data_IF_989476630441
#
_entry.id   IF_989476630441
#
_cell.length_a   1.000
_cell.length_b   1.000
_cell.length_c   1.000
_cell.angle_alpha   90.00
_cell.angle_beta   90.00
_cell.angle_gamma   90.00
#
_symmetry.space_group_name_H-M   'P 1'
#
loop_
_entity.id
_entity.type
_entity.pdbx_description
1 polymer ?
#
# COMPACT_ATOMS: atom_id res chain seq x y z
N UNK A 1 -20.89 -40.70 -4.47
CA UNK A 1 -19.89 -39.43 -3.67
C UNK A 1 -20.24 -38.69 -4.57
N UNK A 2 -21.37 -37.30 -4.23
CA UNK A 2 -21.55 -36.38 -4.40
C UNK A 2 -20.36 -35.38 -4.50
N UNK A 3 -19.48 -34.98 -5.57
CA UNK A 3 -18.48 -33.59 -5.28
C UNK A 3 -19.01 -33.09 -4.87
N UNK A 4 -18.19 -32.39 -4.07
CA UNK A 4 -19.14 -30.81 -3.24
C UNK A 4 -18.41 -29.62 -4.32
N UNK A 5 -19.00 -28.92 -4.91
CA UNK A 5 -18.55 -27.89 -6.12
C UNK A 5 -18.32 -27.16 -4.78
N UNK A 6 -17.18 -26.73 -4.69
CA UNK A 6 -16.12 -25.77 -3.78
C UNK A 6 -16.97 -24.38 -5.11
N UNK A 7 -17.63 -23.90 -4.35
CA UNK A 7 -18.03 -22.46 -4.75
C UNK A 7 -17.09 -21.98 -3.65
N UNK A 8 -16.25 -21.22 -5.00
CA UNK A 8 -15.79 -20.23 -4.50
C UNK A 8 -16.00 -19.02 -3.94
N UNK A 9 -16.27 -18.58 -2.81
CA UNK A 9 -16.98 -17.03 -2.16
C UNK A 9 -15.74 -15.96 -3.33
N UNK A 10 -16.49 -15.20 -4.21
CA UNK A 10 -16.20 -14.03 -4.36
C UNK A 10 -15.73 -13.37 -3.24
N UNK A 11 -14.20 -12.74 -3.09
CA UNK A 11 -13.49 -11.40 -1.90
C UNK A 11 -13.76 -10.42 -2.84
N UNK A 12 -14.18 -9.07 -1.86
CA UNK A 12 -14.26 -8.10 -2.57
C UNK A 12 -13.35 -7.25 -1.95
N UNK A 13 -12.35 -6.51 -2.59
CA UNK A 13 -11.27 -5.99 -2.39
C UNK A 13 -11.55 -4.79 -2.49
N UNK A 14 -11.36 -4.23 -1.32
CA UNK A 14 -11.38 -2.23 -1.33
C UNK A 14 -9.91 -2.53 -1.40
N UNK A 15 -9.17 -1.39 -2.58
CA UNK A 15 -8.22 -0.12 -2.65
C UNK A 15 -8.55 0.74 -2.96
N UNK A 16 -7.79 1.88 -1.67
CA UNK A 16 -7.76 3.42 -1.64
C UNK A 16 -6.41 3.61 -1.74
N UNK A 17 -6.33 4.88 -2.75
CA UNK A 17 -5.43 5.75 -3.25
C UNK A 17 -5.60 6.69 -2.24
N UNK A 18 -5.22 6.81 -0.98
CA UNK A 18 -5.04 8.23 -0.73
C UNK A 18 -4.95 9.45 -0.81
N UNK A 19 -4.77 10.00 -1.97
CA UNK A 19 -4.45 10.95 -2.54
C UNK A 19 -5.45 11.03 -3.49
N UNK A 20 -5.70 12.68 -3.80
CA UNK A 20 -6.81 13.15 -4.76
C UNK A 20 -6.36 12.72 -6.71
N UNK A 21 -5.48 12.26 -6.83
CA UNK A 21 -5.43 12.16 -8.54
C UNK A 21 -5.94 11.09 -8.76
N UNK A 22 -6.51 11.19 -10.10
CA UNK A 22 -7.33 10.24 -10.54
C UNK A 22 -6.69 9.06 -11.11
N UNK A 23 -5.89 10.02 -12.28
CA UNK A 23 -4.91 8.80 -12.79
C UNK A 23 -4.06 7.80 -11.95
N UNK A 24 -3.46 8.40 -10.89
CA UNK A 24 -2.85 7.37 -10.13
C UNK A 24 -3.64 6.29 -9.79
N UNK A 25 -5.06 6.76 -9.34
CA UNK A 25 -6.10 6.11 -8.64
C UNK A 25 -5.92 4.41 -10.01
N UNK A 26 -6.15 5.15 -11.01
CA UNK A 26 -6.02 4.32 -12.43
C UNK A 26 -5.16 3.37 -13.01
N UNK A 27 -3.95 3.77 -12.52
CA UNK A 27 -2.29 3.30 -12.56
C UNK A 27 -2.90 1.70 -11.40
N UNK A 28 -3.30 2.43 -10.28
CA UNK A 28 -3.19 1.33 -9.34
C UNK A 28 -4.24 0.19 -9.43
N UNK A 29 -5.04 1.09 -9.76
CA UNK A 29 -6.34 0.00 -10.66
C UNK A 29 -5.68 -1.14 -11.54
N UNK A 30 -5.04 -0.83 -12.66
CA UNK A 30 -4.29 -1.43 -13.29
C UNK A 30 -3.27 -2.71 -13.19
N UNK A 31 -2.83 -2.17 -12.12
CA UNK A 31 -1.88 -3.22 -11.04
C UNK A 31 -2.23 -3.67 -10.76
N UNK A 32 -3.32 -4.01 -9.74
CA UNK A 32 -3.96 -4.44 -8.56
C UNK A 32 -4.97 -5.89 -9.86
N UNK A 33 -5.06 -5.48 -11.04
CA UNK A 33 -6.10 -6.07 -11.50
C UNK A 33 -4.97 -7.20 -12.04
N UNK A 34 -3.81 -6.97 -12.47
CA UNK A 34 -2.72 -7.98 -13.12
C UNK A 34 -2.16 -8.93 -11.88
N UNK A 35 -2.12 -8.49 -10.45
CA UNK A 35 -2.32 -9.53 -9.17
C UNK A 35 -3.17 -9.95 -9.07
N UNK A 36 -4.53 -9.51 -8.94
CA UNK A 36 -5.50 -10.49 -8.51
C UNK A 36 -5.74 -11.41 -9.15
N UNK A 37 -6.27 -12.51 -8.74
CA UNK A 37 -6.73 -14.18 -8.81
C UNK A 37 -8.10 -14.01 -9.65
N UNK A 38 -8.58 -14.73 -9.96
CA UNK A 38 -10.06 -14.40 -11.01
C UNK A 38 -11.48 -14.28 -10.15
N UNK A 39 -11.26 -14.69 -8.68
CA UNK A 39 -12.46 -14.44 -8.19
C UNK A 39 -12.16 -13.36 -7.00
N UNK A 40 -11.76 -12.54 -7.46
CA UNK A 40 -11.43 -11.18 -6.28
C UNK A 40 -12.25 -9.94 -7.66
N UNK A 41 -13.08 -9.51 -6.96
CA UNK A 41 -14.30 -8.09 -7.14
C UNK A 41 -13.20 -6.70 -6.56
N UNK A 42 -12.90 -6.32 -7.29
CA UNK A 42 -12.31 -5.08 -6.81
C UNK A 42 -12.79 -3.70 -6.99
N UNK A 43 -13.28 -3.01 -6.00
CA UNK A 43 -13.50 -1.78 -6.12
C UNK A 43 -12.04 -0.77 -5.88
N UNK A 44 -11.45 -0.08 -6.28
CA UNK A 44 -10.26 0.97 -6.38
C UNK A 44 -10.54 2.39 -6.06
N UNK A 45 -11.01 3.19 -5.47
CA UNK A 45 -11.18 4.28 -4.31
C UNK A 45 -10.53 5.51 -4.67
N UNK A 46 -10.87 6.68 -4.53
CA UNK A 46 -9.65 8.16 -3.91
C UNK A 46 -10.76 8.71 -2.94
N UNK A 47 -10.29 9.71 -1.79
CA UNK A 47 -10.87 10.53 -1.67
C UNK A 47 -10.78 11.97 -2.94
N UNK A 48 -11.92 12.95 -2.25
CA UNK A 48 -12.40 13.62 -3.08
C UNK A 48 -11.95 15.18 -2.52
N UNK A 49 -11.10 15.01 -1.31
CA UNK A 49 -10.22 15.99 -0.94
C UNK A 49 -8.98 15.28 -0.07
N UNK A 50 -8.31 16.09 0.15
CA UNK A 50 -6.95 15.91 0.36
C UNK A 50 -5.49 16.24 -0.73
N UNK A 51 -4.37 16.13 -0.38
CA UNK A 51 -3.23 16.28 -1.18
C UNK A 51 -3.69 15.60 -2.78
N UNK A 52 -2.76 16.16 -3.68
CA UNK A 52 -2.45 15.46 -4.89
C UNK A 52 -1.96 14.21 -5.12
N UNK A 53 -0.82 14.57 -4.16
CA UNK A 53 0.33 13.58 -3.86
C UNK A 53 0.70 13.91 -2.30
N UNK A 54 1.24 12.31 -1.74
CA UNK A 54 1.83 12.35 -0.03
C UNK A 54 3.41 12.87 -0.56
N UNK A 55 3.84 13.30 0.02
CA UNK A 55 5.61 14.14 -0.28
C UNK A 55 5.88 13.71 1.33
N UNK A 56 5.37 12.85 2.28
CA UNK A 56 6.05 13.01 3.42
C UNK A 56 5.32 13.18 4.74
N UNK A 57 5.82 13.96 5.75
CA UNK A 57 4.76 14.14 7.07
C UNK A 57 3.31 14.92 6.93
N UNK A 58 3.53 15.83 6.30
CA UNK A 58 2.44 16.79 6.29
C UNK A 58 0.73 16.59 5.46
N UNK A 59 1.99 15.82 4.20
CA UNK A 59 0.35 15.50 3.20
C UNK A 59 -0.09 14.34 3.88
N UNK A 60 0.85 13.30 4.26
CA UNK A 60 0.04 12.17 5.52
C UNK A 60 -0.94 12.45 6.07
N UNK A 61 -0.87 13.53 6.71
CA UNK A 61 -1.86 13.91 7.84
C UNK A 61 -2.87 14.55 7.69
N UNK A 62 -2.62 15.14 6.08
CA UNK A 62 -4.47 15.48 5.05
C UNK A 62 -4.88 14.96 4.63
N UNK A 63 -3.89 13.91 3.77
CA UNK A 63 -4.59 12.33 3.40
C UNK A 63 -5.59 11.69 4.44
N UNK A 64 -5.17 11.47 5.56
CA UNK A 64 -6.04 10.41 6.61
C UNK A 64 -7.12 10.49 6.62
N UNK A 65 -7.75 12.05 6.90
CA UNK A 65 -9.44 11.88 6.88
C UNK A 65 -10.12 11.73 5.87
N UNK A 66 -9.88 11.70 4.57
CA UNK A 66 -10.41 11.22 3.12
C UNK A 66 -10.08 9.89 2.94
N UNK A 67 -8.85 9.37 2.86
CA UNK A 67 -9.13 7.60 2.80
C UNK A 67 -9.37 7.13 4.22
N UNK A 68 -9.90 7.65 5.79
CA UNK A 68 -10.60 6.75 6.19
C UNK A 68 -11.78 6.52 5.98
N UNK A 69 -12.74 7.86 5.28
CA UNK A 69 -14.05 8.02 4.74
C UNK A 69 -13.94 6.55 3.69
N UNK A 70 -13.54 7.10 2.91
CA UNK A 70 -13.57 5.55 1.47
C UNK A 70 -13.44 4.31 2.57
N UNK A 71 -12.43 4.07 3.36
CA UNK A 71 -12.61 2.87 4.12
C UNK A 71 -14.03 2.50 4.68
N UNK A 72 -14.55 3.82 5.60
CA UNK A 72 -15.88 3.13 6.50
C UNK A 72 -17.02 2.97 5.04
N UNK A 73 -16.93 3.50 4.04
CA UNK A 73 -18.30 3.32 2.96
C UNK A 73 -18.01 2.64 2.49
N UNK A 74 -16.73 1.63 1.77
CA UNK A 74 -16.23 0.18 1.54
C UNK A 74 -16.59 -0.70 2.46
N UNK A 75 -16.32 -0.63 3.63
CA UNK A 75 -16.86 -1.80 4.83
C UNK A 75 -18.61 -1.41 4.63
N UNK A 76 -19.43 -0.83 4.87
CA UNK A 76 -20.85 -0.65 5.07
C UNK A 76 -20.93 -1.32 3.44
N UNK A 77 -20.47 -1.23 2.36
CA UNK A 77 -20.51 -1.96 1.14
C UNK A 77 -20.23 -3.42 1.29
N UNK A 78 -19.84 -3.68 2.82
CA UNK A 78 -18.97 -5.65 2.67
C UNK A 78 -17.90 -5.48 2.01
N UNK A 79 -17.04 -4.92 1.70
CA UNK A 79 -15.58 -5.12 1.90
C UNK A 79 -15.29 -6.48 2.60
N UNK A 80 -14.46 -7.15 1.86
CA UNK A 80 -13.87 -8.19 2.66
C UNK A 80 -12.21 -8.05 3.23
N UNK A 81 -12.05 -7.63 2.34
CA UNK A 81 -10.65 -7.04 2.64
C UNK A 81 -10.18 -5.52 2.66
N UNK A 82 -9.22 -4.54 3.00
CA UNK A 82 -8.62 -3.55 2.22
C UNK A 82 -7.46 -3.24 1.84
N UNK A 83 -6.87 -2.42 1.18
CA UNK A 83 -5.37 -2.32 0.99
C UNK A 83 -5.48 -0.73 0.67
N UNK A 84 -4.42 -0.26 1.74
CA UNK A 84 -4.08 1.45 1.15
C UNK A 84 -2.70 1.65 0.63
N UNK A 85 -3.13 2.03 -0.60
CA UNK A 85 -2.08 1.97 -1.91
C UNK A 85 -1.73 3.48 -1.36
N UNK A 86 -0.68 4.02 -0.74
CA UNK A 86 0.19 4.36 -0.76
C UNK A 86 1.46 3.84 0.42
N UNK A 87 2.55 4.01 0.00
CA UNK A 87 4.47 3.40 0.51
C UNK A 87 4.84 3.76 2.01
N UNK A 88 3.85 5.16 2.35
CA UNK A 88 4.11 5.63 3.59
C UNK A 88 3.27 4.54 4.51
N UNK A 89 2.08 3.61 4.12
CA UNK A 89 0.98 3.18 5.13
C UNK A 89 0.57 4.34 5.98
N UNK A 90 0.03 5.13 5.36
CA UNK A 90 -0.56 6.18 5.73
C UNK A 90 -1.69 6.00 6.65
N UNK A 91 -1.71 6.38 7.32
CA UNK A 91 -3.08 5.70 8.27
C UNK A 91 -3.62 4.75 8.51
N UNK A 92 -2.73 3.23 8.36
CA UNK A 92 -2.86 2.05 8.14
C UNK A 92 -3.50 2.20 9.68
N UNK A 93 -3.24 2.22 11.17
CA UNK A 93 -3.51 2.18 12.51
C UNK A 93 -5.26 2.51 13.01
N UNK A 94 -5.53 3.98 12.16
CA UNK A 94 -6.54 4.05 12.07
C UNK A 94 -7.40 3.59 11.05
N UNK A 95 -7.14 3.30 10.17
CA UNK A 95 -8.27 2.62 9.31
C UNK A 95 -8.72 0.93 9.40
N UNK A 96 -7.38 0.52 10.42
CA UNK A 96 -7.68 -1.03 11.32
C UNK A 96 -8.54 -0.99 12.72
N UNK A 97 -8.10 0.32 13.20
CA UNK A 97 -9.55 0.76 14.00
C UNK A 97 -10.62 0.88 13.87
N UNK A 98 -11.18 0.92 12.52
CA UNK A 98 -12.75 1.93 12.04
C UNK A 98 -13.04 0.73 11.08
N UNK A 99 -12.06 -0.65 10.90
CA UNK A 99 -12.61 -1.77 9.93
C UNK A 99 -12.67 -2.77 10.61
N UNK A 100 -13.59 -3.88 10.47
CA UNK A 100 -13.13 -5.64 10.52
C UNK A 100 -12.66 -6.06 9.95
N UNK A 101 -13.11 -6.13 8.43
CA UNK A 101 -11.84 -6.43 7.49
C UNK A 101 -10.47 -6.13 7.76
N UNK A 102 -9.80 -7.09 7.59
CA UNK A 102 -8.33 -7.14 6.99
C UNK A 102 -7.77 -5.87 6.31
N UNK A 103 -7.07 -4.85 6.98
CA UNK A 103 -6.35 -3.53 6.21
C UNK A 103 -4.96 -4.10 6.10
N UNK A 104 -4.90 -4.01 5.16
CA UNK A 104 -2.80 -4.29 4.79
C UNK A 104 -2.14 -2.73 3.77
N UNK A 105 -1.09 -2.31 4.92
CA UNK A 105 -0.82 -1.05 3.91
C UNK A 105 0.88 -2.04 2.85
N UNK A 106 0.67 -1.08 1.62
CA UNK A 106 1.54 -2.04 0.56
C UNK A 106 2.86 -1.89 1.02
N UNK A 107 3.03 -0.96 1.79
CA UNK A 107 4.58 -1.38 2.48
C UNK A 107 5.05 -2.17 3.25
N UNK A 108 3.93 -2.15 4.31
CA UNK A 108 3.91 -3.55 4.98
C UNK A 108 4.00 -5.09 4.57
N UNK A 109 3.06 -5.11 3.28
CA UNK A 109 2.92 -6.10 2.28
C UNK A 109 4.35 -6.30 1.50
N UNK A 110 5.15 -5.16 1.12
CA UNK A 110 6.19 -5.35 0.03
C UNK A 110 7.48 -5.84 1.12
N UNK A 111 7.42 -5.31 2.58
CA UNK A 111 8.95 -6.05 3.22
C UNK A 111 8.31 -7.21 3.75
N UNK A 112 7.24 -7.85 3.81
CA UNK A 112 7.52 -8.67 4.61
C UNK A 112 7.55 -10.16 3.27
N UNK A 113 7.25 -9.74 1.90
CA UNK A 113 7.39 -10.48 0.74
C UNK A 113 8.77 -10.25 0.39
N UNK A 114 9.34 -8.89 0.84
CA UNK A 114 10.47 -9.16 -0.13
C UNK A 114 11.45 -10.01 0.89
N UNK A 115 11.12 -9.94 2.62
CA UNK A 115 11.84 -10.71 3.15
C UNK A 115 12.02 -12.36 3.51
N UNK A 116 10.87 -12.22 2.12
CA UNK A 116 10.82 -14.20 2.00
C UNK A 116 11.73 -14.79 0.78
N UNK A 117 11.89 -13.48 -0.23
CA UNK A 117 13.08 -13.80 -1.74
C UNK A 117 14.03 -13.78 -1.62
N UNK A 118 14.79 -12.70 -0.45
CA UNK A 118 15.85 -12.31 -0.14
C UNK A 118 16.55 -12.22 1.18
N UNK A 119 17.87 -12.51 1.28
CA UNK A 119 18.52 -12.10 2.73
C UNK A 119 18.03 -10.62 2.96
N UNK A 120 18.81 -9.67 2.38
CA UNK A 120 18.42 -8.64 2.81
C UNK A 120 17.90 -7.38 1.11
N UNK A 121 16.38 -6.48 1.33
CA UNK A 121 16.35 -6.15 0.35
C UNK A 121 16.95 -4.73 0.73
N UNK A 122 16.79 -3.47 -0.46
CA UNK A 122 16.73 -2.08 -0.26
C UNK A 122 15.13 -1.62 -1.21
N UNK A 123 15.02 -0.47 -0.76
CA UNK A 123 13.59 -0.08 -0.87
C UNK A 123 14.02 1.31 -1.55
N UNK A 124 13.43 0.83 -3.29
CA UNK A 124 13.89 2.53 -3.43
C UNK A 124 12.66 3.31 -3.91
N UNK A 125 12.33 4.42 -3.36
CA UNK A 125 11.59 5.55 -2.74
C UNK A 125 11.40 6.76 -3.82
N UNK A 126 10.65 7.25 -4.07
CA UNK A 126 10.70 8.81 -4.93
C UNK A 126 11.15 10.17 -4.17
N UNK A 127 11.35 10.19 -2.89
CA UNK A 127 12.05 11.23 -2.04
C UNK A 127 12.41 11.15 -1.05
N UNK A 128 13.82 11.97 -0.80
CA UNK A 128 14.29 11.85 0.05
C UNK A 128 13.86 12.35 1.88
N UNK A 129 12.53 13.13 1.71
CA UNK A 129 12.00 13.48 2.63
C UNK A 129 10.81 12.13 3.33
N UNK A 130 10.88 10.96 2.57
CA UNK A 130 9.61 9.68 2.94
C UNK A 130 10.61 8.55 3.64
N UNK A 131 12.24 8.86 3.36
CA UNK A 131 13.13 7.76 3.67
C UNK A 131 12.78 7.66 5.53
N UNK A 132 12.61 8.81 6.22
CA UNK A 132 12.42 8.93 7.71
C UNK A 132 10.71 7.91 8.11
N UNK A 133 10.14 8.19 6.97
CA UNK A 133 8.68 7.50 7.26
C UNK A 133 8.96 5.72 7.27
N UNK A 134 9.14 5.72 5.84
CA UNK A 134 9.55 4.46 5.58
C UNK A 134 10.44 3.51 6.43
N UNK A 135 11.69 4.01 7.01
CA UNK A 135 12.50 3.42 8.09
C UNK A 135 11.74 3.13 9.41
N UNK A 136 11.25 4.33 10.04
CA UNK A 136 9.74 4.53 11.11
C UNK A 136 9.40 2.78 10.63
N UNK A 137 8.61 2.35 9.95
CA UNK A 137 7.86 1.49 9.48
C UNK A 137 8.05 0.36 9.51
N UNK A 138 9.85 0.20 8.57
CA UNK A 138 10.38 -1.06 8.72
C UNK A 138 10.40 -1.58 10.52
N UNK A 139 11.12 -0.28 11.23
CA UNK A 139 11.47 -0.49 12.52
C UNK A 139 9.76 -1.01 13.11
N UNK A 140 8.94 -0.43 13.07
CA UNK A 140 7.07 -1.23 13.26
C UNK A 140 7.10 -2.42 13.22
N UNK A 141 7.36 -2.94 11.72
CA UNK A 141 7.21 -4.31 10.97
C UNK A 141 8.16 -5.55 12.04
N UNK A 142 9.41 -4.89 12.39
CA UNK A 142 10.49 -5.77 12.95
C UNK A 142 11.12 -6.23 11.63
N UNK A 143 11.35 -5.62 10.51
CA UNK A 143 12.02 -5.70 9.40
C UNK A 143 13.35 -4.96 9.34
N UNK A 144 13.59 -3.89 9.94
CA UNK A 144 14.69 -3.28 9.74
C UNK A 144 15.68 -3.59 9.41
N UNK A 145 16.22 -4.70 10.08
CA UNK A 145 16.95 -5.59 10.04
C UNK A 145 17.42 -6.66 8.34
N UNK A 146 16.22 -6.50 8.15
CA UNK A 146 16.24 -7.20 6.58
C UNK A 146 16.10 -5.74 5.72
N UNK A 147 16.05 -4.57 5.71
CA UNK A 147 16.15 -3.67 5.42
C UNK A 147 17.73 -3.25 5.29
N UNK A 148 18.31 -3.17 4.11
CA UNK A 148 20.02 -3.07 3.88
C UNK A 148 20.17 -1.28 3.50
N UNK A 149 19.01 -0.44 2.73
CA UNK A 149 19.01 0.81 3.06
C UNK A 149 17.54 1.07 2.29
N UNK A 150 17.02 2.37 2.81
CA UNK A 150 16.43 3.25 2.10
C UNK A 150 16.75 4.16 0.79
N UNK A 151 16.53 4.15 -0.33
CA UNK A 151 17.00 4.99 -1.23
C UNK A 151 16.04 5.96 -2.01
N UNK A 152 16.35 7.01 -2.27
CA UNK A 152 15.75 7.99 -3.05
C UNK A 152 15.95 8.48 -4.13
N UNK A 153 15.19 8.05 -5.40
CA UNK A 153 15.17 8.73 -6.94
C UNK A 153 15.38 9.74 -7.01
N UNK A 154 14.97 10.91 -6.02
CA UNK A 154 14.42 12.47 -6.02
C UNK A 154 13.77 12.97 -7.33
N UNK A 155 12.42 12.24 -7.34
CA UNK A 155 11.69 12.40 -8.41
C UNK A 155 9.97 12.88 -7.43
N UNK A 156 9.67 13.79 -7.76
CA UNK A 156 8.26 14.39 -7.30
C UNK A 156 7.50 13.10 -7.70
N UNK A 157 6.54 13.12 -6.68
CA UNK A 157 5.44 11.83 -7.07
C UNK A 157 4.80 11.70 -8.57
N UNK A 158 4.14 12.96 -9.04
CA UNK A 158 3.44 12.89 -9.63
C UNK A 158 4.53 13.06 -11.23
N UNK A 159 5.89 13.16 -11.30
CA UNK A 159 6.68 13.10 -12.32
C UNK A 159 7.13 11.65 -12.54
N UNK A 160 6.50 10.84 -11.76
CA UNK A 160 6.05 9.02 -12.34
C UNK A 160 5.22 8.97 -13.93
N UNK A 161 4.42 9.80 -13.47
CA UNK A 161 3.32 9.99 -15.12
C UNK A 161 3.49 10.98 -15.98
N UNK A 162 3.93 12.17 -15.73
CA UNK A 162 4.52 12.99 -16.75
C UNK A 162 5.88 12.75 -17.44
N UNK A 163 6.82 12.25 -16.79
CA UNK A 163 8.30 11.77 -17.11
C UNK A 163 8.24 10.52 -17.17
N UNK A 164 7.41 9.37 -17.61
CA UNK A 164 7.58 8.31 -17.63
C UNK A 164 9.41 7.65 -18.06
N UNK A 165 10.16 7.84 -18.81
CA UNK A 165 11.24 7.68 -19.84
C UNK A 165 12.40 8.02 -18.51
N UNK A 166 12.41 9.30 -18.00
CA UNK A 166 13.18 9.82 -17.05
C UNK A 166 13.08 9.19 -15.90
N UNK A 167 11.97 9.00 -15.39
CA UNK A 167 11.25 8.46 -13.66
C UNK A 167 12.26 7.16 -13.82
N UNK A 168 12.03 6.78 -15.09
CA UNK A 168 12.63 4.66 -15.12
C UNK A 168 13.97 4.80 -15.09
N UNK A 169 14.54 5.73 -15.39
CA UNK A 169 16.39 6.24 -15.73
C UNK A 169 16.70 6.23 -13.97
N UNK A 170 16.03 7.34 -13.66
CA UNK A 170 16.70 7.71 -12.37
C UNK A 170 16.33 6.30 -11.03
N UNK A 171 15.32 5.71 -11.42
CA UNK A 171 15.05 4.52 -10.25
C UNK A 171 15.80 3.56 -10.73
N UNK A 172 16.15 3.13 -12.24
CA UNK A 172 17.21 2.67 -12.60
C UNK A 172 18.37 2.43 -11.84
N UNK A 173 19.05 3.62 -12.07
CA UNK A 173 20.15 3.80 -11.53
C UNK A 173 20.28 3.38 -9.82
N UNK A 174 19.23 4.15 -8.99
CA UNK A 174 19.02 4.04 -7.57
C UNK A 174 19.27 2.54 -7.26
N UNK A 175 18.75 1.13 -8.21
CA UNK A 175 18.58 0.14 -8.26
C UNK A 175 20.07 -0.67 -8.30
N UNK A 176 20.54 -0.17 -9.51
CA UNK A 176 21.96 -0.14 -9.94
C UNK A 176 22.90 -0.10 -8.55
N UNK A 177 22.49 1.24 -7.71
CA UNK A 177 23.57 1.49 -6.52
C UNK A 177 23.10 0.55 -5.20
N UNK A 178 22.27 0.53 -5.04
CA UNK A 178 21.77 -0.49 -4.18
C UNK A 178 22.41 -2.07 -4.67
N UNK A 179 22.59 -2.39 -5.12
CA UNK A 179 23.20 -3.89 -5.52
C UNK A 179 24.40 -4.29 -5.62
N UNK A 180 25.06 -2.82 -5.64
CA UNK A 180 26.47 -2.58 -5.64
C UNK A 180 26.86 -2.00 -4.54
N UNK A 181 26.17 -1.20 -3.84
CA UNK A 181 26.82 -0.81 -2.54
C UNK A 181 25.82 -0.98 -1.27
N UNK A 182 24.63 -1.76 -1.50
CA UNK A 182 23.94 -1.96 0.02
C UNK A 182 23.86 -3.79 -0.12
N UNK A 183 24.92 -4.35 -0.87
CA UNK A 183 24.53 -5.80 -0.55
C UNK A 183 22.65 -6.56 -0.76
N UNK A 184 22.13 -5.70 -1.08
CA UNK A 184 20.86 -5.92 -1.81
C UNK A 184 20.50 -7.33 -2.60
N UNK A 185 20.04 -8.34 -2.35
CA UNK A 185 19.75 -9.05 -3.25
C UNK A 185 18.16 -9.00 -3.73
N UNK A 186 17.20 -8.72 -3.39
CA UNK A 186 16.34 -8.27 -3.51
C UNK A 186 15.80 -6.33 -3.60
N UNK A 187 14.85 -5.84 -4.24
CA UNK A 187 14.83 -4.31 -4.47
C UNK A 187 12.68 -4.28 -4.13
N UNK A 188 12.63 -3.69 -3.50
CA UNK A 188 11.70 -2.80 -3.13
C UNK A 188 11.00 -2.04 -3.88
N UNK A 189 10.32 -1.39 -4.26
CA UNK A 189 9.31 -0.33 -5.22
C UNK A 189 8.78 0.67 -4.06
N UNK A 190 9.27 1.53 -3.54
CA UNK A 190 8.71 2.45 -2.35
C UNK A 190 7.58 3.25 -2.80
N UNK A 191 6.90 3.07 -4.04
CA UNK A 191 5.64 4.22 -4.25
C UNK A 191 4.68 3.05 -5.28
N UNK A 192 3.09 3.18 -4.94
CA UNK A 192 2.42 2.79 -6.01
C UNK A 192 2.49 2.88 -7.47
N UNK A 193 2.56 3.95 -7.37
CA UNK A 193 3.33 4.83 -8.84
C UNK A 193 3.87 4.11 -9.81
N UNK A 194 4.77 2.95 -9.10
CA UNK A 194 5.95 2.64 -9.33
C UNK A 194 5.56 0.98 -10.20
N UNK A 195 4.04 0.38 -9.69
CA UNK A 195 4.04 -0.62 -9.78
C UNK A 195 4.54 -1.30 -10.90
N UNK A 196 3.70 -0.65 -12.13
CA UNK A 196 3.80 -1.11 -13.55
C UNK A 196 5.70 -1.05 -13.88
N UNK A 197 6.50 -0.72 -13.07
CA UNK A 197 8.06 -1.05 -13.64
C UNK A 197 8.68 -2.56 -12.93
N UNK A 198 7.63 -3.25 -11.88
CA UNK A 198 8.44 -3.96 -11.25
C UNK A 198 8.77 -5.50 -12.13
N UNK A 199 8.27 -5.76 -13.31
CA UNK A 199 8.39 -6.56 -14.36
C UNK A 199 9.54 -6.12 -15.03
N UNK A 200 9.69 -4.75 -15.65
CA UNK A 200 10.64 -4.84 -16.17
C UNK A 200 12.38 -5.00 -15.53
N UNK A 201 12.06 -3.74 -14.39
CA UNK A 201 13.42 -3.89 -13.55
C UNK A 201 13.73 -5.73 -13.04
N UNK A 202 12.97 -6.21 -12.60
CA UNK A 202 13.32 -7.82 -12.71
C UNK A 202 13.86 -8.22 -13.83
N UNK A 203 13.70 -8.07 -15.33
CA UNK A 203 13.97 -8.54 -16.05
C UNK A 203 15.70 -8.33 -16.74
N UNK A 204 15.24 -6.64 -16.01
CA UNK A 204 16.53 -5.90 -16.34
C UNK A 204 17.71 -6.41 -15.36
N UNK A 205 17.44 -6.70 -13.76
CA UNK A 205 18.28 -6.60 -13.01
C UNK A 205 18.58 -8.01 -12.51
N UNK A 206 17.71 -9.25 -12.72
CA UNK A 206 17.84 -10.93 -12.40
C UNK A 206 17.54 -10.82 -10.97
N UNK A 207 17.20 -9.91 -10.47
CA UNK A 207 16.63 -10.08 -8.75
C UNK A 207 15.59 -9.74 -8.56
N UNK A 208 14.67 -10.59 -7.52
CA UNK A 208 13.62 -10.29 -7.01
C UNK A 208 13.11 -8.51 -7.19
N UNK A 209 12.24 -7.92 -7.90
CA UNK A 209 11.69 -6.66 -7.60
C UNK A 209 10.40 -6.58 -7.12
N UNK A 210 9.91 -6.35 -5.76
CA UNK A 210 8.73 -6.30 -5.38
C UNK A 210 7.95 -4.98 -5.62
N UNK A 211 7.10 -5.16 -6.10
CA UNK A 211 5.91 -3.97 -5.96
C UNK A 211 4.82 -3.99 -5.00
N UNK A 212 4.69 -2.85 -4.19
CA UNK A 212 3.53 -2.95 -3.17
C UNK A 212 2.50 -2.93 -3.55
N UNK A 213 1.81 -2.61 -4.26
CA UNK A 213 0.24 -2.71 -4.75
C UNK A 213 0.07 -4.54 -5.01
N UNK A 214 0.74 -5.33 -5.76
CA UNK A 214 0.33 -6.40 -6.12
C UNK A 214 0.82 -7.21 -4.74
N UNK A 215 1.72 -6.79 -4.07
CA UNK A 215 1.96 -7.49 -2.98
C UNK A 215 0.65 -7.41 -1.97
N UNK A 216 0.63 -5.82 -1.45
CA UNK A 216 -0.99 -5.49 -1.17
C UNK A 216 -2.26 -6.28 -1.19
N UNK A 217 -2.41 -6.42 -2.27
CA UNK A 217 -3.39 -7.80 -3.28
C UNK A 217 -3.13 -9.01 -2.74
N UNK A 218 -2.11 -9.30 -2.81
CA UNK A 218 -1.57 -10.79 -2.38
C UNK A 218 -2.11 -11.15 -1.09
N UNK A 219 -1.69 -10.21 -0.21
CA UNK A 219 -1.73 -10.42 1.13
C UNK A 219 -3.28 -10.51 1.27
N UNK A 220 -3.74 -9.54 1.53
CA UNK A 220 -5.29 -8.92 1.94
C UNK A 220 -6.20 -9.95 1.57
N UNK A 221 -6.09 -10.61 -0.09
CA UNK A 221 -6.71 -11.90 -0.23
C UNK A 221 -6.48 -12.78 0.40
N UNK A 222 -5.44 -13.11 0.33
CA UNK A 222 -5.17 -14.16 1.74
C UNK A 222 -5.91 -14.54 2.94
N UNK A 223 -6.12 -13.20 3.44
CA UNK A 223 -6.23 -12.91 4.98
C UNK A 223 -7.80 -12.70 4.39
N UNK A 224 -8.60 -12.53 3.85
CA UNK A 224 -9.85 -12.59 3.60
C UNK A 224 -10.65 -13.88 3.25
N UNK A 225 -9.43 -15.07 2.35
CA UNK A 225 -9.82 -16.08 2.10
C UNK A 225 -9.99 -16.85 3.48
N UNK A 226 -9.23 -16.62 4.20
CA UNK A 226 -9.04 -17.42 5.69
C UNK A 226 -10.14 -16.62 6.74
N UNK A 227 -10.93 -16.09 6.62
CA UNK A 227 -11.82 -15.41 7.16
C UNK A 227 -11.10 -14.99 8.42
N UNK A 228 -10.18 -14.20 8.29
CA UNK A 228 -9.47 -13.30 9.38
C UNK A 228 -10.01 -12.33 9.32
N UNK A 229 -9.90 -11.34 10.29
CA UNK A 229 -10.74 -9.90 10.70
C UNK A 229 -9.45 -9.17 11.43
N UNK A 230 -9.57 -8.23 11.54
CA UNK A 230 -9.12 -7.28 12.20
C UNK A 230 -9.47 -7.46 14.24
N UNK A 231 -8.66 -7.30 14.99
CA UNK A 231 -9.38 -7.60 16.17
C UNK A 231 -9.65 -6.37 16.88
N UNK A 232 -10.91 -6.22 17.58
CA UNK A 232 -11.29 -4.97 18.06
C UNK A 232 -11.22 -5.21 19.42
N UNK A 233 -10.07 -6.14 20.15
CA UNK A 233 -9.43 -6.18 21.08
C UNK A 233 -8.65 -5.35 21.34
N UNK A 234 -7.88 -4.23 22.46
CA UNK A 234 -6.58 -3.62 22.54
C UNK A 234 -6.69 -2.04 21.80
N UNK A 235 -5.61 -2.36 20.93
CA UNK A 235 -4.93 -1.00 20.41
C UNK A 235 -6.20 -0.54 19.12
N UNK A 236 -6.79 -1.31 18.08
CA UNK A 236 -7.70 -1.71 16.84
C UNK A 236 -9.25 -1.53 17.78
N UNK A 237 -9.46 -1.50 18.89
CA UNK A 237 -11.15 -1.49 19.13
C UNK A 237 -11.30 -0.48 18.55
N UNK A 238 -12.77 -0.63 18.30
CA UNK A 238 -13.48 0.65 17.91
C UNK A 238 -13.78 2.04 17.96
N UNK A 239 -13.38 3.02 17.51
CA UNK A 239 -13.59 4.46 17.96
C UNK A 239 -14.82 4.72 18.97
N UNK A 240 -14.26 5.19 19.99
CA UNK A 240 -15.63 5.21 21.02
C UNK A 240 -16.05 6.23 20.89
N UNK A 241 -18.00 6.73 20.47
CA UNK A 241 -18.48 7.41 20.37
C UNK A 241 -18.30 8.51 20.63
N UNK A 242 -17.99 9.51 19.60
CA UNK A 242 -18.25 10.87 20.17
C UNK A 242 -18.41 12.14 19.20
N UNK A 243 -18.86 13.36 19.74
CA UNK A 243 -19.09 14.47 18.75
C UNK A 243 -17.79 14.91 18.21
N UNK A 244 -17.29 15.43 16.94
CA UNK A 244 -16.10 15.90 16.21
C UNK A 244 -16.63 17.74 15.94
N UNK A 245 -16.17 18.42 15.91
CA UNK A 245 -16.40 19.92 15.85
C UNK A 245 -15.84 20.45 14.06
N UNK A 246 -16.75 21.40 13.73
CA UNK A 246 -16.23 22.18 12.47
C UNK A 246 -15.98 20.96 11.29
N UNK A 247 -14.99 21.00 10.79
CA UNK A 247 -14.95 20.52 9.58
C UNK A 247 -14.99 18.90 9.33
N UNK A 248 -14.72 19.07 11.10
CA UNK A 248 -14.63 16.76 11.03
C UNK A 248 -15.87 16.28 11.33
N UNK A 249 -17.19 17.29 12.11
CA UNK A 249 -18.01 16.98 12.16
C UNK A 249 -18.57 15.42 11.61
N UNK A 250 -18.60 15.51 10.49
CA UNK A 250 -18.92 14.19 8.95
C UNK A 250 -18.42 13.04 9.85
N UNK A 251 -17.44 13.17 9.85
CA UNK A 251 -16.43 11.86 10.62
C UNK A 251 -16.63 11.29 11.90
N UNK A 252 -17.11 11.88 13.02
CA UNK A 252 -18.07 11.59 14.04
C UNK A 252 -17.80 10.13 14.21
N UNK A 253 -17.17 9.26 15.34
CA UNK A 253 -17.90 7.66 15.27
C UNK A 253 -19.21 7.64 15.99
N UNK A 254 -20.12 6.88 15.06
CA UNK A 254 -21.10 6.85 15.96
C UNK A 254 -21.54 5.25 16.84
N UNK A 255 -22.23 5.18 17.70
CA UNK A 255 -22.53 3.79 18.20
C UNK A 255 -22.25 2.45 17.00
#
# INVERSE_FOLDING_TARGET
>A
MAAASLEFTVIRLHIVNPNTTASMTQGIAAAARIAAPPDVVMTVTQPDFGPPSIEGFFDGAYAVPGMLARIVEAEKAGADAHVIACFDDTGLDAARAVSNAPVVGIAEAAFHLASMLGTRFTVVTTLARSIPIIEDNLLRYGLDRRCARVRASELPVLSLESDPAGAQEKISREIERALKEDGADCIVLGCAGMAALAEKFWRQFQVPVVDGVAAGVGLATTLARLGLKTSKAGGYAAPLPKSYAGLFAPFSPTP
#
